data_IF_307345793364
#
_entry.id   IF_307345793364
#
_cell.length_a   1.000
_cell.length_b   1.000
_cell.length_c   1.000
_cell.angle_alpha   90.00
_cell.angle_beta   90.00
_cell.angle_gamma   90.00
#
_symmetry.space_group_name_H-M   'P 1'
#
loop_
_entity.id
_entity.type
_entity.pdbx_description
1 polymer ?
#
# COMPACT_ATOMS: atom_id res chain seq x y z
N UNK A 1 34.27 9.23 14.78
CA UNK A 1 33.37 9.78 14.34
C UNK A 1 32.45 8.48 12.88
N UNK A 2 31.78 7.45 13.52
CA UNK A 2 31.39 6.37 12.68
C UNK A 2 30.52 7.65 11.84
N UNK A 3 30.41 7.62 10.90
CA UNK A 3 29.20 7.71 9.89
C UNK A 3 28.52 6.37 9.66
N UNK A 4 27.70 6.40 10.11
CA UNK A 4 26.91 5.40 10.42
C UNK A 4 26.41 4.98 8.54
N UNK A 5 26.76 4.07 8.04
CA UNK A 5 26.15 4.00 6.75
C UNK A 5 24.92 3.39 6.63
N UNK A 6 23.97 4.52 6.95
CA UNK A 6 22.54 3.65 6.99
C UNK A 6 22.16 3.51 5.37
N UNK A 7 21.94 2.29 5.34
CA UNK A 7 21.82 2.19 3.86
C UNK A 7 20.44 2.12 3.91
N UNK A 8 19.86 3.23 2.76
CA UNK A 8 18.57 4.07 2.58
C UNK A 8 17.93 2.79 2.27
N UNK A 9 16.83 2.47 2.73
CA UNK A 9 16.00 0.99 2.24
C UNK A 9 15.64 1.49 0.70
N UNK A 10 15.88 0.35 -0.56
CA UNK A 10 15.41 0.27 -1.12
C UNK A 10 13.49 0.62 -1.30
N UNK A 11 13.02 1.82 -2.47
CA UNK A 11 11.51 2.10 -1.91
C UNK A 11 11.12 0.78 -2.84
N UNK A 12 11.40 0.52 -4.01
CA UNK A 12 11.03 -0.75 -4.51
C UNK A 12 11.00 -2.03 -3.25
N UNK A 13 11.81 -2.55 -2.65
CA UNK A 13 11.63 -3.83 -1.77
C UNK A 13 11.03 -3.30 -0.68
N UNK A 14 10.80 -1.74 -0.47
CA UNK A 14 9.72 -1.47 0.41
C UNK A 14 8.04 -1.73 0.25
N UNK A 15 7.86 -1.35 -1.14
CA UNK A 15 6.24 -2.31 -1.72
C UNK A 15 6.19 -3.37 -1.92
N UNK A 16 7.44 -4.49 -2.03
CA UNK A 16 7.43 -5.82 -2.15
C UNK A 16 7.24 -6.19 -0.97
N UNK A 17 7.93 -5.47 0.26
CA UNK A 17 7.25 -5.79 1.47
C UNK A 17 6.05 -5.70 1.94
N UNK A 18 5.33 -4.42 1.85
CA UNK A 18 3.83 -4.47 1.84
C UNK A 18 3.04 -5.41 1.00
N UNK A 19 3.59 -5.40 -0.06
CA UNK A 19 2.73 -6.57 -1.35
C UNK A 19 2.59 -8.13 -0.44
N UNK A 20 3.73 -8.33 0.15
CA UNK A 20 3.89 -9.66 0.80
C UNK A 20 3.38 -9.81 2.20
N UNK A 21 2.89 -8.56 3.12
CA UNK A 21 2.23 -8.41 3.70
C UNK A 21 0.95 -8.73 3.86
N UNK A 22 0.38 -8.06 2.94
CA UNK A 22 -1.24 -8.12 2.20
C UNK A 22 -1.39 -9.74 1.83
N UNK A 23 -0.60 -10.50 0.80
CA UNK A 23 -0.39 -11.69 0.62
C UNK A 23 -0.46 -12.74 2.09
N UNK A 24 0.42 -12.42 2.76
CA UNK A 24 0.94 -13.38 4.05
C UNK A 24 -1.10 -13.33 4.38
N UNK A 25 -1.42 -12.37 4.96
CA UNK A 25 -3.16 -12.25 5.12
C UNK A 25 -3.90 -12.77 4.33
N UNK A 26 -4.13 -13.65 3.23
CA UNK A 26 -5.05 -13.67 2.26
C UNK A 26 -5.43 -12.40 1.16
N UNK A 27 -5.33 -11.49 1.59
CA UNK A 27 -5.44 -10.11 1.23
C UNK A 27 -5.46 -9.79 -0.10
N UNK A 28 -5.25 -11.00 -0.84
CA UNK A 28 -4.73 -11.01 -2.49
C UNK A 28 -5.14 -9.99 -3.10
N UNK A 29 -6.37 -9.67 -3.55
CA UNK A 29 -7.09 -8.13 -4.08
C UNK A 29 -5.56 -6.95 -3.78
N UNK A 30 -5.70 -6.69 -2.60
CA UNK A 30 -4.78 -5.48 -1.73
C UNK A 30 -3.13 -5.61 -2.17
N UNK A 31 -2.81 -7.26 -2.31
CA UNK A 31 -1.46 -7.55 -2.80
C UNK A 31 -1.46 -7.84 -4.31
N UNK A 32 -2.52 -7.83 -4.98
CA UNK A 32 -1.84 -7.12 -6.58
C UNK A 32 -2.38 -6.07 -6.76
N UNK A 33 -2.87 -5.20 -5.67
CA UNK A 33 -2.69 -3.90 -6.01
C UNK A 33 -1.67 -3.21 -5.86
N UNK A 34 -0.76 -3.30 -5.11
CA UNK A 34 0.67 -2.96 -4.83
C UNK A 34 1.76 -3.29 -5.58
N UNK A 35 1.47 -5.10 -5.76
CA UNK A 35 2.56 -5.34 -6.83
C UNK A 35 2.17 -4.80 -8.10
N UNK A 36 1.01 -4.43 -8.65
CA UNK A 36 0.68 -3.36 -10.23
C UNK A 36 1.39 -2.07 -9.89
N UNK A 37 1.17 -1.35 -8.57
CA UNK A 37 1.78 -0.29 -8.57
C UNK A 37 3.75 -0.23 -8.43
N UNK A 38 3.91 -1.63 -8.15
CA UNK A 38 5.33 -1.77 -7.99
C UNK A 38 5.89 -1.83 -9.49
N UNK A 39 5.34 -2.58 -10.24
CA UNK A 39 5.61 -3.17 -11.98
C UNK A 39 5.67 -1.93 -12.53
N UNK A 40 4.52 -1.16 -12.56
CA UNK A 40 3.87 0.31 -12.90
C UNK A 40 5.47 0.86 -12.51
N UNK A 41 5.70 1.34 -11.39
CA UNK A 41 7.13 2.11 -11.00
C UNK A 41 8.44 1.50 -12.08
N UNK A 42 8.49 0.22 -11.68
CA UNK A 42 9.85 -0.37 -12.26
C UNK A 42 9.15 -2.14 -12.93
N UNK A 43 9.00 -1.39 -14.54
CA UNK A 43 8.47 -2.59 -15.19
C UNK A 43 9.34 -4.13 -15.44
N UNK A 44 10.50 -3.58 -15.68
CA UNK A 44 11.32 -5.27 -15.15
C UNK A 44 11.72 -6.07 -13.86
N UNK A 45 11.20 -5.52 -13.18
CA UNK A 45 11.07 -6.03 -11.71
C UNK A 45 10.40 -7.59 -11.20
N UNK A 46 11.11 -8.45 -12.18
CA UNK A 46 10.75 -9.81 -12.19
C UNK A 46 9.82 -10.78 -10.96
N UNK A 47 10.22 -10.11 -9.50
CA UNK A 47 9.72 -10.79 -8.28
C UNK A 47 8.34 -9.66 -8.46
N UNK A 48 8.36 -8.70 -8.95
CA UNK A 48 7.10 -7.89 -8.29
C UNK A 48 5.82 -8.36 -9.84
N UNK A 49 6.24 -8.83 -10.92
CA UNK A 49 5.34 -9.85 -11.95
C UNK A 49 4.96 -10.93 -11.78
N UNK A 50 6.04 -11.83 -10.82
CA UNK A 50 5.28 -13.31 -10.12
C UNK A 50 4.47 -12.49 -9.14
N UNK A 51 5.09 -11.73 -8.01
CA UNK A 51 3.83 -11.55 -6.89
C UNK A 51 2.45 -11.55 -7.19
N UNK A 52 2.85 -10.26 -8.72
CA UNK A 52 1.12 -9.79 -9.36
C UNK A 52 0.68 -11.19 -9.71
N UNK A 53 1.24 -12.31 -9.90
CA UNK A 53 0.38 -13.13 -10.66
C UNK A 53 0.28 -14.17 -10.07
N UNK A 54 0.91 -14.26 -8.83
CA UNK A 54 0.55 -15.22 -7.85
C UNK A 54 -1.01 -14.67 -6.93
N UNK A 55 -0.73 -13.59 -6.86
CA UNK A 55 -1.63 -12.68 -6.42
C UNK A 55 -3.45 -12.82 -6.78
N UNK A 56 -2.94 -12.32 -8.33
CA UNK A 56 -4.30 -12.86 -9.38
C UNK A 56 -4.69 -13.84 -9.27
N UNK A 57 -3.38 -15.09 -9.26
CA UNK A 57 -4.05 -16.63 -9.74
C UNK A 57 -4.95 -17.12 -7.87
N UNK A 58 -3.99 -16.45 -7.02
CA UNK A 58 -5.08 -17.47 -5.13
C UNK A 58 -6.36 -16.11 -5.93
N UNK A 59 -6.79 -14.93 -6.45
CA UNK A 59 -7.90 -14.57 -6.27
C UNK A 59 -9.32 -15.23 -6.97
N UNK A 60 -8.15 -15.68 -8.50
CA UNK A 60 -8.61 -16.82 -9.47
C UNK A 60 -9.33 -17.80 -8.91
N UNK A 61 -8.77 -18.64 -8.03
CA UNK A 61 -9.66 -19.80 -7.08
C UNK A 61 -10.44 -19.51 -6.30
N UNK A 62 -10.71 -18.26 -5.71
CA UNK A 62 -11.67 -17.71 -5.22
C UNK A 62 -13.32 -17.58 -6.53
N UNK A 63 -12.58 -16.63 -7.44
CA UNK A 63 -13.82 -16.43 -8.02
C UNK A 63 -14.42 -17.44 -8.94
N UNK A 64 -13.43 -18.48 -9.80
CA UNK A 64 -13.47 -19.16 -10.87
C UNK A 64 -13.28 -17.96 -12.11
N UNK A 65 -12.87 -17.19 -11.80
CA UNK A 65 -12.90 -16.55 -13.76
C UNK A 65 -11.44 -16.84 -14.27
N UNK A 66 -12.14 -17.06 -15.72
CA UNK A 66 -10.48 -17.52 -16.64
C UNK A 66 -9.66 -16.49 -16.85
N UNK A 67 -10.23 -15.07 -16.74
CA UNK A 67 -10.05 -13.77 -17.30
C UNK A 67 -8.89 -13.68 -16.00
N UNK A 68 -9.27 -13.87 -14.97
CA UNK A 68 -8.20 -13.85 -13.72
C UNK A 68 -7.24 -14.98 -14.12
N UNK A 69 -7.20 -16.08 -14.35
CA UNK A 69 -5.80 -17.29 -14.77
C UNK A 69 -5.32 -16.80 -15.95
N UNK A 70 -5.67 -16.16 -17.17
CA UNK A 70 -5.13 -15.92 -18.27
C UNK A 70 -4.46 -14.34 -17.42
N UNK A 71 -4.31 -13.48 -17.10
CA UNK A 71 -3.88 -12.53 -16.62
C UNK A 71 -2.01 -12.84 -15.33
N UNK A 72 -3.29 -13.59 -14.94
CA UNK A 72 -1.90 -14.59 -13.83
C UNK A 72 -0.91 -15.30 -14.74
N UNK A 73 -0.85 -15.75 -15.84
CA UNK A 73 -0.21 -16.75 -16.33
C UNK A 73 0.75 -15.57 -17.22
N UNK A 74 0.10 -14.52 -17.59
CA UNK A 74 0.60 -13.51 -18.72
C UNK A 74 1.59 -12.43 -17.76
N UNK A 75 1.75 -12.29 -16.99
CA UNK A 75 2.47 -12.17 -15.83
C UNK A 75 3.49 -13.00 -15.28
N UNK A 76 3.40 -14.14 -15.06
CA UNK A 76 4.42 -15.18 -14.72
C UNK A 76 5.46 -15.35 -15.89
N UNK A 77 4.79 -15.33 -17.34
CA UNK A 77 5.67 -15.02 -18.67
C UNK A 77 6.37 -13.82 -18.46
N UNK A 78 5.85 -12.67 -18.20
CA UNK A 78 6.13 -11.45 -17.92
C UNK A 78 7.27 -11.56 -16.92
N UNK A 79 7.16 -12.05 -15.82
CA UNK A 79 8.53 -12.30 -15.12
C UNK A 79 9.95 -13.26 -15.13
N UNK A 80 9.30 -14.39 -16.00
CA UNK A 80 10.43 -14.93 -17.00
C UNK A 80 10.83 -13.99 -18.04
N UNK A 81 10.35 -13.62 -18.86
CA UNK A 81 11.24 -12.45 -19.80
C UNK A 81 12.19 -11.71 -19.39
N UNK A 82 11.61 -11.41 -18.17
CA UNK A 82 12.59 -10.38 -17.59
C UNK A 82 13.91 -11.40 -16.13
N UNK A 83 13.27 -11.95 -16.18
CA UNK A 83 14.15 -12.92 -16.03
C UNK A 83 14.25 -14.42 -15.95
N UNK A 84 14.75 -15.04 -16.90
CA UNK A 84 14.71 -16.25 -17.39
C UNK A 84 14.72 -17.65 -16.57
N UNK A 85 15.77 -17.08 -15.53
CA UNK A 85 15.90 -18.74 -14.79
C UNK A 85 15.18 -18.31 -13.43
N UNK A 86 13.63 -17.46 -13.61
CA UNK A 86 13.09 -17.59 -12.79
C UNK A 86 12.14 -19.01 -12.29
N UNK A 87 12.70 -19.67 -11.27
CA UNK A 87 12.26 -21.15 -10.87
C UNK A 87 11.12 -21.07 -10.20
N UNK A 88 10.38 -20.11 -9.62
CA UNK A 88 9.44 -19.62 -9.14
C UNK A 88 8.15 -19.32 -10.32
N UNK A 89 8.18 -18.55 -11.09
CA UNK A 89 7.36 -18.65 -12.28
C UNK A 89 6.93 -19.67 -13.11
N UNK A 90 8.46 -19.95 -13.42
CA UNK A 90 8.11 -21.68 -14.15
C UNK A 90 7.36 -22.96 -13.94
N UNK A 91 7.77 -23.12 -12.52
CA UNK A 91 6.55 -23.73 -11.38
C UNK A 91 5.40 -23.41 -11.15
N UNK A 92 4.85 -22.23 -10.84
CA UNK A 92 3.81 -21.41 -11.90
C UNK A 92 3.17 -21.94 -12.28
N UNK A 93 3.50 -21.78 -13.78
CA UNK A 93 3.01 -22.26 -14.68
C UNK A 93 2.69 -23.95 -14.94
N UNK A 94 3.58 -24.44 -14.55
CA UNK A 94 3.39 -25.78 -14.57
C UNK A 94 2.09 -26.56 -13.53
N UNK A 95 2.54 -25.90 -12.37
CA UNK A 95 0.80 -26.13 -11.63
C UNK A 95 -0.82 -25.86 -12.17
N UNK A 96 -0.47 -24.64 -13.34
CA UNK A 96 -1.73 -24.27 -13.55
C UNK A 96 -1.61 -25.26 -14.71
N UNK A 97 -0.96 -26.11 -15.73
CA UNK A 97 -1.42 -26.82 -16.55
C UNK A 97 -1.15 -27.97 -16.31
N UNK A 98 -1.16 -28.55 -15.30
CA UNK A 98 -1.12 -29.80 -14.34
C UNK A 98 -2.80 -29.92 -13.93
N UNK A 99 -3.61 -28.99 -13.72
CA UNK A 99 -4.85 -28.51 -13.40
C UNK A 99 -5.96 -29.05 -14.85
N UNK A 100 -5.32 -29.08 -16.27
CA UNK A 100 -6.17 -29.97 -17.00
C UNK A 100 -5.45 -29.35 -17.96
N UNK A 101 -5.90 -30.70 -18.83
CA UNK A 101 -5.42 -30.12 -20.75
C UNK A 101 -5.48 -29.01 -21.24
N UNK A 102 -6.74 -28.59 -21.26
CA UNK A 102 -7.31 -26.85 -21.42
C UNK A 102 -6.35 -25.75 -21.20
N UNK A 103 -5.78 -26.26 -19.83
CA UNK A 103 -4.73 -25.23 -19.25
C UNK A 103 -3.87 -25.11 -19.40
N UNK A 104 -2.88 -26.54 -20.52
CA UNK A 104 -1.77 -25.99 -20.88
C UNK A 104 -2.14 -25.56 -22.61
N UNK A 105 -3.18 -25.51 -23.48
CA UNK A 105 -3.85 -24.77 -24.22
C UNK A 105 -3.92 -23.34 -24.44
N UNK A 106 -3.95 -22.87 -22.96
CA UNK A 106 -4.47 -21.36 -22.42
C UNK A 106 -3.15 -20.96 -22.21
N UNK A 107 -2.42 -21.34 -21.92
CA UNK A 107 -0.72 -21.34 -21.40
C UNK A 107 -0.15 -21.19 -22.71
N UNK A 108 0.00 -22.05 -23.50
CA UNK A 108 0.67 -21.63 -24.82
C UNK A 108 0.06 -20.58 -25.62
N UNK A 109 -1.20 -20.41 -25.59
CA UNK A 109 -1.85 -19.36 -26.40
C UNK A 109 -1.58 -17.25 -25.81
N UNK A 110 -1.55 -17.57 -24.44
CA UNK A 110 -1.37 -16.58 -23.31
C UNK A 110 0.26 -15.71 -23.67
N UNK A 111 0.03 -14.62 -24.31
CA UNK A 111 1.51 -13.71 -24.33
C UNK A 111 1.91 -13.09 -22.79
N UNK A 112 3.18 -12.97 -23.02
CA UNK A 112 3.63 -11.77 -21.68
C UNK A 112 3.06 -10.79 -21.94
N UNK A 113 3.16 -9.94 -21.01
CA UNK A 113 2.35 -8.69 -20.41
C UNK A 113 2.92 -7.71 -21.01
N UNK A 114 2.17 -7.04 -21.83
CA UNK A 114 3.08 -6.45 -22.87
C UNK A 114 3.20 -4.51 -22.34
N UNK A 115 3.35 -3.99 -23.27
CA UNK A 115 3.85 -2.44 -22.29
C UNK A 115 2.80 -1.74 -21.60
N UNK A 116 1.43 -2.37 -21.94
CA UNK A 116 0.20 -1.31 -21.33
C UNK A 116 -0.32 -1.68 -20.15
N UNK A 117 1.15 -0.98 -19.25
CA UNK A 117 1.01 -1.51 -17.62
C UNK A 117 -0.08 -0.66 -17.15
N UNK A 118 -0.70 0.51 -17.83
CA UNK A 118 -1.51 1.53 -17.31
C UNK A 118 -2.92 1.09 -17.40
N UNK A 119 -2.88 -0.68 -17.82
CA UNK A 119 -4.51 -1.03 -17.61
C UNK A 119 -4.22 -2.41 -16.89
N UNK A 120 -3.44 -2.56 -16.07
CA UNK A 120 -3.23 -3.60 -15.08
C UNK A 120 -4.21 -3.25 -13.76
N UNK A 121 -3.89 -1.84 -13.42
CA UNK A 121 -5.04 -1.43 -12.04
C UNK A 121 -6.18 -1.41 -12.44
N UNK A 122 -6.70 -1.41 -13.57
CA UNK A 122 -8.31 -1.53 -14.31
C UNK A 122 -8.42 -3.09 -14.13
N UNK A 123 -7.55 -3.78 -14.43
CA UNK A 123 -7.84 -5.35 -14.37
C UNK A 123 -7.81 -6.34 -13.12
N UNK A 124 -7.02 -5.57 -11.86
CA UNK A 124 -6.28 -5.38 -10.53
C UNK A 124 -8.03 -5.00 -9.55
N UNK A 125 -8.76 -4.18 -10.57
CA UNK A 125 -10.00 -3.40 -10.03
C UNK A 125 -9.61 -3.31 -8.69
N UNK A 126 -9.10 -2.12 -8.98
CA UNK A 126 -7.93 -1.59 -8.09
C UNK A 126 -8.74 -0.20 -7.14
N UNK A 127 -8.77 -0.12 -6.02
CA UNK A 127 -9.58 0.99 -5.53
C UNK A 127 -8.29 1.60 -4.16
N UNK A 128 -8.18 2.62 -4.19
CA UNK A 128 -7.40 3.16 -2.87
C UNK A 128 -7.86 2.16 -1.64
N UNK A 129 -9.43 2.46 -1.63
CA UNK A 129 -10.14 2.68 -0.38
C UNK A 129 -10.16 0.70 0.05
N UNK A 130 -9.92 -0.03 -0.96
CA UNK A 130 -9.88 -1.65 -0.63
C UNK A 130 -8.13 -1.76 -0.18
N UNK A 131 -7.39 -0.90 -0.16
CA UNK A 131 -6.35 -0.79 0.40
C UNK A 131 -6.18 -0.93 1.99
N UNK A 132 -6.98 0.32 2.30
CA UNK A 132 -7.07 0.52 3.64
C UNK A 132 -8.61 -0.61 4.33
N UNK A 133 -9.19 -1.26 3.58
CA UNK A 133 -10.20 -2.48 3.93
C UNK A 133 -10.00 -3.58 4.01
N UNK A 134 -9.02 -3.95 3.10
CA UNK A 134 -7.54 -4.67 3.58
C UNK A 134 -6.71 -4.61 4.85
N UNK A 135 -6.46 -3.48 4.87
CA UNK A 135 -5.57 -3.46 6.36
C UNK A 135 -6.30 -3.61 7.62
N UNK A 136 -7.59 -2.96 7.76
CA UNK A 136 -8.16 -3.37 8.74
C UNK A 136 -8.31 -4.77 9.25
N UNK A 137 -8.27 -5.91 8.51
CA UNK A 137 -8.98 -7.33 8.45
C UNK A 137 -7.26 -7.48 8.87
N UNK A 138 -6.42 -7.24 8.57
CA UNK A 138 -5.34 -7.76 9.49
C UNK A 138 -5.40 -7.40 11.16
N UNK A 139 -5.01 -9.01 11.93
CA UNK A 139 -5.18 -8.69 13.26
C UNK A 139 -3.73 -7.81 14.10
N UNK A 140 -2.59 -8.02 13.22
CA UNK A 140 -1.18 -7.68 13.96
C UNK A 140 -1.10 -6.16 13.66
N UNK A 141 -1.41 -5.24 14.57
CA UNK A 141 -0.75 -4.19 14.48
C UNK A 141 0.46 -3.49 14.17
N UNK A 142 1.35 -3.90 14.37
CA UNK A 142 2.52 -4.31 13.73
C UNK A 142 2.88 -4.14 12.38
N UNK A 143 2.29 -5.48 11.95
CA UNK A 143 2.43 -5.53 10.52
C UNK A 143 1.31 -4.56 9.72
N UNK A 144 0.10 -4.14 10.90
CA UNK A 144 -0.71 -3.03 9.98
C UNK A 144 0.07 -1.63 9.90
N UNK A 145 0.91 -1.14 10.82
CA UNK A 145 2.37 0.10 11.19
C UNK A 145 3.16 -0.30 10.06
N UNK A 146 3.82 -1.33 9.68
CA UNK A 146 4.99 -1.74 8.83
C UNK A 146 4.25 -1.20 7.16
N UNK A 147 3.43 -2.02 7.12
CA UNK A 147 2.61 -1.58 5.38
C UNK A 147 2.23 -0.17 5.21
N UNK A 148 1.55 0.53 6.48
CA UNK A 148 1.38 2.02 6.10
C UNK A 148 2.80 2.76 6.09
N UNK A 149 3.75 2.45 6.96
CA UNK A 149 5.53 2.89 6.76
C UNK A 149 5.91 2.67 5.32
N UNK A 150 6.45 1.60 4.71
CA UNK A 150 6.31 1.45 3.67
C UNK A 150 5.62 1.79 2.35
N UNK A 151 4.39 1.55 2.50
CA UNK A 151 3.50 2.19 1.13
C UNK A 151 3.56 3.98 1.30
N UNK A 152 2.96 4.22 3.09
CA UNK A 152 3.15 5.78 2.57
C UNK A 152 4.77 6.66 2.34
N UNK A 153 5.66 5.82 2.28
CA UNK A 153 7.16 6.13 2.32
C UNK A 153 6.89 6.27 0.91
N UNK A 154 6.08 6.12 -0.08
CA UNK A 154 6.25 6.41 -2.13
C UNK A 154 5.93 7.10 -2.06
N UNK A 155 5.36 8.11 -1.19
CA UNK A 155 5.11 9.26 -1.45
C UNK A 155 4.11 9.44 -3.09
N UNK A 156 3.34 8.39 -3.00
CA UNK A 156 2.18 8.43 -4.39
C UNK A 156 0.81 8.84 -4.17
N UNK A 157 0.29 10.07 -4.56
CA UNK A 157 -1.35 10.51 -4.42
C UNK A 157 -2.01 9.43 -4.47
N UNK A 158 -2.11 8.30 -5.16
CA UNK A 158 -3.04 7.53 -5.09
C UNK A 158 -2.96 6.50 -3.68
N UNK A 159 -2.22 6.97 -3.20
CA UNK A 159 -2.09 5.84 -1.31
C UNK A 159 -2.72 6.85 -0.24
N UNK A 160 -3.03 8.25 -0.77
CA UNK A 160 -3.45 9.22 0.31
C UNK A 160 -5.11 8.67 0.98
N UNK A 161 -5.95 8.14 0.00
CA UNK A 161 -6.89 7.32 0.67
C UNK A 161 -6.56 6.11 2.13
N UNK A 162 -5.62 5.41 1.88
CA UNK A 162 -4.89 4.81 2.51
C UNK A 162 -4.38 5.16 4.12
N UNK A 163 -3.92 6.34 4.07
CA UNK A 163 -3.33 6.85 5.10
C UNK A 163 -4.48 7.75 5.50
N UNK A 164 -5.51 8.37 4.86
CA UNK A 164 -6.26 9.01 5.85
C UNK A 164 -7.71 8.04 6.76
N UNK A 165 -7.76 6.83 6.12
CA UNK A 165 -8.38 5.72 6.10
C UNK A 165 -7.77 5.27 7.84
N UNK A 166 -6.39 5.29 8.07
CA UNK A 166 -5.47 4.63 8.93
C UNK A 166 -5.54 5.77 10.23
N UNK A 167 -5.49 6.85 9.99
CA UNK A 167 -5.51 7.76 10.91
C UNK A 167 -6.90 8.40 11.19
N UNK A 168 -7.84 8.15 10.81
CA UNK A 168 -9.70 8.55 10.97
C UNK A 168 -9.99 7.02 11.92
N UNK A 169 -9.65 6.02 11.27
CA UNK A 169 -10.18 4.39 11.66
C UNK A 169 -9.36 3.46 12.37
N UNK A 170 -8.16 3.28 12.12
CA UNK A 170 -7.58 2.47 13.00
C UNK A 170 -7.30 2.31 14.35
N UNK A 171 -7.96 1.60 14.83
CA UNK A 171 -7.97 1.70 16.47
C UNK A 171 -6.54 1.97 17.15
N UNK A 172 -5.14 1.10 16.56
CA UNK A 172 -4.08 1.26 17.46
C UNK A 172 -2.98 2.65 16.92
N UNK A 173 -2.68 3.22 18.26
CA UNK A 173 -1.99 4.56 18.45
C UNK A 173 -0.60 4.43 17.45
N UNK A 174 0.00 3.48 17.01
CA UNK A 174 1.06 3.01 16.09
C UNK A 174 1.17 3.22 15.03
N UNK A 175 -0.25 2.96 14.84
CA UNK A 175 -0.80 2.83 13.17
C UNK A 175 -1.34 4.29 12.76
N UNK A 176 -2.00 4.77 13.49
CA UNK A 176 -2.19 6.72 13.37
C UNK A 176 -1.24 6.83 13.27
N UNK A 177 -0.32 6.79 14.32
CA UNK A 177 0.99 7.86 14.33
C UNK A 177 1.34 7.51 12.97
N UNK A 178 2.09 6.10 12.94
CA UNK A 178 2.96 6.37 11.55
C UNK A 178 2.21 6.46 10.28
N UNK A 179 0.60 6.61 10.51
CA UNK A 179 0.13 7.75 8.84
C UNK A 179 0.36 8.58 8.71
N UNK A 180 0.18 9.36 10.11
CA UNK A 180 0.27 10.31 10.72
C UNK A 180 2.08 11.81 9.72
N UNK A 181 3.53 10.35 10.47
CA UNK A 181 4.36 10.85 9.91
C UNK A 181 4.35 10.56 8.60
N UNK A 182 3.52 10.18 7.26
CA UNK A 182 3.50 9.98 5.94
C UNK A 182 2.43 11.20 5.86
N UNK A 183 1.60 11.32 5.96
CA UNK A 183 0.54 11.65 5.26
C UNK A 183 1.10 13.76 5.31
N UNK A 184 2.23 14.31 5.39
CA UNK A 184 2.49 15.07 5.37
C UNK A 184 3.06 15.81 4.57
N UNK A 185 3.54 14.32 3.66
CA UNK A 185 4.70 13.96 2.37
C UNK A 185 3.49 14.44 1.22
N UNK A 186 2.13 13.87 1.41
CA UNK A 186 1.26 14.32 0.57
C UNK A 186 0.65 15.59 0.09
N UNK A 187 0.90 16.42 0.97
CA UNK A 187 0.70 17.88 1.33
C UNK A 187 -0.61 18.17 1.07
N UNK A 188 -1.37 19.04 -0.21
CA UNK A 188 -2.36 19.38 -0.15
C UNK A 188 -3.44 18.35 -1.27
N UNK A 189 -2.97 17.39 -0.98
CA UNK A 189 -4.05 16.21 -1.91
C UNK A 189 -5.11 16.46 -1.24
N UNK A 190 -6.66 15.74 -2.46
CA UNK A 190 -7.68 15.54 -1.96
C UNK A 190 -8.07 14.85 -0.51
N UNK A 191 -8.61 15.50 1.05
CA UNK A 191 -8.87 14.79 1.71
C UNK A 191 -8.04 15.14 3.02
N UNK A 192 -6.65 15.43 2.77
CA UNK A 192 -5.55 16.00 3.65
C UNK A 192 -5.82 16.64 4.83
N UNK A 193 -6.54 17.73 3.99
CA UNK A 193 -6.50 18.95 4.87
C UNK A 193 -7.44 18.56 5.61
N UNK A 194 -9.02 18.16 5.09
CA UNK A 194 -10.26 17.58 6.30
C UNK A 194 -9.81 16.57 7.26
N UNK A 195 -9.11 15.74 6.75
CA UNK A 195 -8.49 14.63 7.84
C UNK A 195 -7.69 15.60 8.90
N UNK A 196 -6.88 16.13 8.79
CA UNK A 196 -6.43 16.93 10.13
C UNK A 196 -7.23 18.23 10.31
N UNK A 197 -8.03 18.91 9.77
CA UNK A 197 -9.35 19.77 10.29
C UNK A 197 -9.83 19.14 11.61
N UNK A 198 -10.01 17.61 11.20
CA UNK A 198 -11.25 16.56 11.90
C UNK A 198 -10.26 16.26 13.30
N UNK A 199 -9.22 15.99 13.21
CA UNK A 199 -8.53 15.77 14.44
C UNK A 199 -7.70 17.11 14.96
N UNK A 200 -7.80 18.05 14.95
CA UNK A 200 -7.98 19.56 16.07
C UNK A 200 -8.98 19.76 16.50
N UNK A 201 -10.23 19.82 15.65
CA UNK A 201 -11.76 20.04 15.94
C UNK A 201 -11.86 19.03 17.59
N UNK A 202 -11.59 17.67 17.08
CA UNK A 202 -12.12 16.57 17.84
C UNK A 202 -11.11 16.22 19.15
N UNK A 203 -10.03 17.44 18.99
CA UNK A 203 -8.93 16.86 20.28
C UNK A 203 -8.04 15.90 20.07
N UNK A 204 -8.32 14.97 19.34
CA UNK A 204 -7.96 14.20 19.05
C UNK A 204 -6.34 13.92 18.81
N UNK A 205 -5.68 14.95 18.50
CA UNK A 205 -4.32 15.35 17.99
C UNK A 205 -3.35 15.15 19.74
N UNK A 206 -4.09 15.34 20.61
CA UNK A 206 -3.61 15.35 22.26
C UNK A 206 -3.01 13.48 22.14
N UNK A 207 -3.52 12.69 21.63
CA UNK A 207 -2.91 11.39 21.87
C UNK A 207 -1.92 10.84 20.79
N UNK A 208 -1.87 12.14 19.50
CA UNK A 208 -0.75 11.56 18.78
C UNK A 208 0.26 12.46 18.40
N UNK A 209 0.24 13.29 19.29
CA UNK A 209 1.47 14.37 19.68
C UNK A 209 3.05 13.22 19.18
N UNK A 210 4.24 13.56 19.12
CA UNK A 210 4.37 15.25 18.23
C UNK A 210 3.84 15.22 16.74
N UNK A 211 3.34 13.87 16.13
CA UNK A 211 2.95 13.36 15.13
C UNK A 211 2.25 14.50 14.19
N UNK A 212 1.13 14.43 15.01
CA UNK A 212 0.31 15.83 14.15
C UNK A 212 0.93 17.08 13.94
N UNK A 213 1.64 17.66 14.52
CA UNK A 213 2.40 19.12 15.01
C UNK A 213 3.76 18.55 13.56
N UNK A 214 4.02 17.54 13.19
CA UNK A 214 5.23 17.39 12.66
C UNK A 214 4.77 17.14 11.37
N UNK A 215 3.37 16.53 10.72
CA UNK A 215 2.75 16.21 9.76
C UNK A 215 2.39 17.49 9.00
N UNK A 216 1.49 18.72 9.88
CA UNK A 216 1.62 20.14 9.27
C UNK A 216 2.59 20.67 9.41
N UNK A 217 3.19 20.63 9.87
CA UNK A 217 5.04 21.07 9.53
C UNK A 217 5.18 21.15 7.97
N UNK A 218 5.77 19.49 7.67
CA UNK A 218 6.00 19.40 6.26
C UNK A 218 4.71 19.32 5.36
N UNK A 219 3.92 20.24 5.38
CA UNK A 219 2.59 20.48 4.40
C UNK A 219 2.68 21.99 4.19
N UNK A 220 3.32 22.88 3.50
CA UNK A 220 3.85 24.31 3.02
C UNK A 220 2.33 25.02 2.41
N UNK A 221 1.42 24.87 3.46
CA UNK A 221 -0.19 25.53 3.25
C UNK A 221 -0.18 26.14 4.09
N UNK A 222 -0.96 27.72 3.43
CA UNK A 222 -1.27 28.46 4.85
C UNK A 222 -2.27 27.63 6.19
N UNK A 223 -3.36 27.03 5.49
CA UNK A 223 -4.15 26.43 6.30
C UNK A 223 -3.67 25.19 7.30
N UNK A 224 -2.24 24.92 7.35
CA UNK A 224 -1.45 24.33 8.09
C UNK A 224 -0.99 24.80 9.09
N UNK A 225 -0.14 25.88 8.71
CA UNK A 225 0.03 26.72 10.26
C UNK A 225 -0.94 27.38 10.82
N UNK A 226 -2.17 27.86 10.27
CA UNK A 226 -3.19 28.22 11.23
C UNK A 226 -3.73 27.22 11.71
N UNK A 227 -3.86 25.41 11.56
CA UNK A 227 -3.99 24.46 12.43
C UNK A 227 -2.70 24.28 13.48
N UNK A 228 -1.83 24.66 13.08
CA UNK A 228 -0.63 24.21 14.54
C UNK A 228 -0.83 25.48 15.34
N UNK A 229 -0.88 26.68 15.17
CA UNK A 229 -1.60 27.76 15.68
C UNK A 229 -2.78 27.54 16.52
N UNK A 230 -3.67 26.51 16.14
CA UNK A 230 -4.87 26.35 17.16
C UNK A 230 -4.55 24.97 17.85
N UNK A 231 -4.03 24.60 17.87
CA UNK A 231 -2.99 23.95 18.99
C UNK A 231 -2.58 24.27 19.67
N UNK A 232 -1.50 25.08 19.65
CA UNK A 232 -0.61 25.70 20.67
C UNK A 232 -1.38 26.71 21.20
N UNK A 233 -2.63 27.09 20.84
CA UNK A 233 -3.22 27.99 21.56
C UNK A 233 -4.60 27.06 22.24
N UNK A 234 -5.04 25.80 22.22
CA UNK A 234 -5.42 24.68 22.86
C UNK A 234 -4.33 24.34 24.00
N UNK A 235 -3.01 24.25 23.68
CA UNK A 235 -2.49 23.09 25.03
C UNK A 235 -2.00 25.02 25.48
N UNK A 236 -2.12 26.20 25.44
CA UNK A 236 -1.92 27.22 26.44
C UNK A 236 -3.09 27.49 27.13
N UNK A 237 -4.49 26.79 26.91
CA UNK A 237 -5.75 27.38 27.58
C UNK A 237 -5.34 25.96 29.09
N UNK A 238 -5.83 26.24 30.57
CA UNK A 238 -5.51 25.81 31.35
C UNK A 238 -6.61 24.81 30.47
N UNK A 239 -6.27 23.27 31.41
CA UNK A 239 -7.51 22.21 30.90
C UNK A 239 -8.28 22.17 32.42
N UNK A 240 -9.64 22.82 32.28
CA UNK A 240 -10.45 22.50 33.04
C UNK A 240 -11.15 21.40 33.52
N UNK A 241 -10.23 20.78 33.18
CA UNK A 241 -10.39 19.03 33.45
C UNK A 241 -10.39 18.72 34.97
N UNK A 242 -9.54 19.69 35.93
CA UNK A 242 -9.34 19.41 37.48
C UNK A 242 -10.18 19.31 38.35
N UNK A 243 -11.91 19.40 38.02
CA UNK A 243 -13.00 20.21 38.91
C UNK A 243 -13.74 18.69 38.68
N UNK A 244 -13.43 17.75 38.43
CA UNK A 244 -14.30 16.26 38.90
C UNK A 244 -13.85 15.44 39.81
#
# INVERSE_FOLDING_TARGET
MAEGNSQRVDPDQLMEQAALLFYKHTQYAAAASVFSLLVMRTPNHPMAWFGLGQAIMFQAQQSLDVLDLVLAVSCFKRALHNKADNQMADEAIHIIIDRSPLTQELVEAVRPFGSQFQRLLAFADFTPDQLYDALKTINDWKERTQIVMFLGEQNMPILTPLLIGAIRYDPHPDVVMAALKRIGRMGDQPGVRECLEEIVATERWRDVEPYVSIALSAIHAPWSTSLQEQIERKKSSPSDDKAS
#
